data_IF_802651190711
#
_entry.id   IF_802651190711
#
_cell.length_a   1.000
_cell.length_b   1.000
_cell.length_c   1.000
_cell.angle_alpha   90.00
_cell.angle_beta   90.00
_cell.angle_gamma   90.00
#
_symmetry.space_group_name_H-M   'P 1'
#
loop_
_entity.id
_entity.type
_entity.pdbx_description
1 polymer ?
#
# COMPACT_ATOMS: atom_id res chain seq x y z
N UNK A 1 -3.60 -5.53 -26.52
CA UNK A 1 -4.61 -5.79 -25.72
C UNK A 1 -4.35 -5.51 -24.20
N UNK A 2 -2.87 -6.02 -24.17
CA UNK A 2 -2.57 -5.10 -22.46
C UNK A 2 -2.30 -3.83 -22.12
N UNK A 3 -2.32 -3.03 -23.04
CA UNK A 3 -3.06 -1.48 -22.72
C UNK A 3 -4.23 -0.97 -22.89
N UNK A 4 -4.92 -1.95 -23.53
CA UNK A 4 -6.38 -2.17 -23.90
C UNK A 4 -7.27 -2.69 -22.45
N UNK A 5 -6.58 -3.78 -21.79
CA UNK A 5 -6.94 -4.19 -21.04
C UNK A 5 -6.28 -3.32 -19.33
N UNK A 6 -5.48 -2.93 -19.56
CA UNK A 6 -4.69 -1.84 -18.52
C UNK A 6 -5.92 -0.87 -18.22
N UNK A 7 -6.00 -0.17 -19.50
CA UNK A 7 -7.21 1.31 -19.87
C UNK A 7 -8.32 1.28 -19.14
N UNK A 8 -8.96 -0.34 -19.28
CA UNK A 8 -10.39 -0.52 -19.11
C UNK A 8 -10.34 -0.84 -17.29
N UNK A 9 -9.53 -1.40 -16.58
CA UNK A 9 -9.30 -1.77 -15.30
C UNK A 9 -8.83 -0.61 -14.52
N UNK A 10 -7.90 0.15 -15.28
CA UNK A 10 -7.07 1.38 -14.28
C UNK A 10 -7.62 2.80 -14.45
N UNK A 11 -8.06 3.21 -15.80
CA UNK A 11 -8.27 4.48 -16.17
C UNK A 11 -9.70 4.50 -16.10
N UNK A 12 -9.59 5.79 -15.04
CA UNK A 12 -11.28 6.14 -14.99
C UNK A 12 -11.20 7.94 -15.98
N UNK A 13 -12.39 7.98 -16.48
CA UNK A 13 -12.75 9.43 -17.27
C UNK A 13 -14.04 9.61 -16.61
N UNK A 14 -13.92 10.99 -15.89
CA UNK A 14 -15.13 11.72 -15.22
C UNK A 14 -15.65 11.91 -16.33
N UNK A 15 -17.21 12.65 -15.70
CA UNK A 15 -18.03 13.28 -16.21
C UNK A 15 -17.66 14.82 -16.92
N UNK A 16 -16.49 15.00 -16.41
CA UNK A 16 -15.74 16.42 -17.44
C UNK A 16 -14.87 16.29 -18.26
N UNK A 17 -14.96 14.44 -18.62
CA UNK A 17 -13.83 14.62 -19.26
C UNK A 17 -12.06 14.55 -19.16
N UNK A 18 -12.12 14.37 -17.74
CA UNK A 18 -10.95 13.91 -17.23
C UNK A 18 -10.50 12.88 -17.13
N UNK A 19 -8.88 12.37 -16.97
CA UNK A 19 -9.00 10.47 -17.22
C UNK A 19 -7.88 11.00 -16.00
N UNK A 20 -7.72 9.77 -15.26
CA UNK A 20 -7.53 8.90 -14.02
C UNK A 20 -6.51 8.01 -14.21
N UNK A 21 -5.42 7.17 -13.32
CA UNK A 21 -5.35 6.23 -13.12
C UNK A 21 -3.76 5.71 -14.36
N UNK A 22 -3.26 6.90 -15.16
CA UNK A 22 -2.75 5.86 -16.30
C UNK A 22 -1.02 6.01 -15.57
N UNK A 23 -0.65 6.04 -14.61
CA UNK A 23 0.63 6.38 -13.70
C UNK A 23 0.28 5.40 -12.73
N UNK A 24 -0.77 5.64 -11.83
CA UNK A 24 -1.00 5.27 -10.34
C UNK A 24 -0.56 3.46 -10.63
N UNK A 25 -0.16 2.90 -9.40
CA UNK A 25 0.33 1.69 -8.96
C UNK A 25 -1.33 1.08 -8.60
N UNK A 26 -2.47 1.67 -8.19
CA UNK A 26 -3.16 1.16 -7.40
C UNK A 26 -4.48 1.66 -8.02
N UNK A 27 -5.45 0.49 -8.45
CA UNK A 27 -6.71 1.14 -9.12
C UNK A 27 -7.47 1.63 -8.56
N UNK A 28 -8.76 2.71 -8.94
CA UNK A 28 -9.11 3.32 -8.16
C UNK A 28 -10.93 2.74 -7.75
N UNK A 29 -10.05 1.71 -7.08
CA UNK A 29 -11.49 0.89 -6.24
C UNK A 29 -11.50 0.97 -4.77
N UNK A 30 -13.05 2.24 -4.26
CA UNK A 30 -13.40 1.87 -3.09
C UNK A 30 -13.97 0.85 -2.46
N UNK A 31 -14.15 0.31 -1.18
CA UNK A 31 -14.78 -0.68 -0.69
C UNK A 31 -16.30 -0.82 -1.38
N UNK A 32 -16.69 0.33 -1.58
CA UNK A 32 -17.96 0.49 -2.30
C UNK A 32 -17.91 0.81 -3.92
N UNK A 33 -16.77 0.48 -4.34
CA UNK A 33 -17.07 0.58 -6.21
C UNK A 33 -18.36 -0.29 -6.93
N UNK A 34 -18.59 -0.16 -7.77
CA UNK A 34 -18.95 -0.90 -8.75
C UNK A 34 -18.61 -0.89 -9.85
N UNK A 35 -17.81 0.05 -10.54
CA UNK A 35 -17.17 0.82 -11.39
C UNK A 35 -16.94 -0.52 -12.24
N UNK A 36 -16.38 -1.75 -11.79
CA UNK A 36 -16.26 -3.16 -12.90
C UNK A 36 -17.05 -3.76 -12.46
N UNK A 37 -18.01 -3.71 -12.23
CA UNK A 37 -19.50 -4.36 -12.23
C UNK A 37 -20.75 -4.23 -12.59
N UNK A 38 -20.91 -2.50 -13.17
CA UNK A 38 -21.95 -2.41 -13.78
C UNK A 38 -21.64 -2.65 -15.12
N UNK A 39 -22.81 -2.56 -15.42
CA UNK A 39 -22.93 -2.69 -17.25
C UNK A 39 -22.95 -0.96 -18.32
N UNK A 40 -22.02 -1.00 -19.16
CA UNK A 40 -21.66 -1.83 -20.00
C UNK A 40 -20.32 -2.09 -19.53
N UNK A 41 -19.54 -1.68 -19.15
CA UNK A 41 -17.99 -1.91 -18.37
C UNK A 41 -17.86 -2.94 -18.23
N UNK A 42 -18.86 -3.73 -17.50
CA UNK A 42 -18.37 -5.00 -16.96
C UNK A 42 -18.36 -6.40 -18.09
N UNK A 43 -19.20 -5.87 -19.11
CA UNK A 43 -19.21 -6.98 -20.59
C UNK A 43 -18.06 -6.62 -21.34
N UNK A 44 -17.47 -5.24 -21.20
CA UNK A 44 -16.58 -5.33 -22.24
C UNK A 44 -14.93 -5.77 -21.10
N UNK A 45 -14.77 -5.43 -19.78
CA UNK A 45 -14.01 -6.23 -19.38
C UNK A 45 -13.77 -7.62 -19.34
N UNK A 46 -14.95 -8.55 -19.23
CA UNK A 46 -14.88 -9.62 -19.32
C UNK A 46 -14.61 -10.19 -20.67
N UNK A 47 -14.89 -9.46 -22.07
CA UNK A 47 -14.83 -9.77 -23.60
C UNK A 47 -13.08 -9.87 -23.71
N UNK A 48 -12.45 -8.32 -22.59
CA UNK A 48 -11.36 -8.52 -22.75
C UNK A 48 -10.30 -9.77 -22.15
N UNK A 49 -11.03 -9.63 -20.95
CA UNK A 49 -10.20 -10.78 -19.79
C UNK A 49 -10.05 -12.46 -21.18
N UNK A 50 -11.21 -12.61 -21.63
CA UNK A 50 -11.85 -13.56 -22.64
C UNK A 50 -10.44 -13.49 -24.07
N UNK A 51 -10.62 -12.93 -24.22
CA UNK A 51 -9.47 -12.02 -25.31
C UNK A 51 -8.06 -12.32 -25.36
N UNK A 52 -7.66 -12.14 -23.72
CA UNK A 52 -6.33 -11.87 -23.25
C UNK A 52 -6.21 -13.86 -23.36
N UNK A 53 -7.03 -14.23 -22.86
CA UNK A 53 -6.54 -16.05 -22.58
C UNK A 53 -6.49 -16.55 -23.60
N UNK A 54 -7.68 -16.49 -24.33
CA UNK A 54 -7.40 -17.35 -25.76
C UNK A 54 -6.65 -16.67 -26.65
N UNK A 55 -6.08 -15.78 -26.93
CA UNK A 55 -5.01 -15.37 -27.62
C UNK A 55 -3.23 -15.19 -26.70
N UNK A 56 -3.27 -15.95 -25.75
CA UNK A 56 -2.33 -16.14 -24.88
C UNK A 56 -1.20 -14.77 -24.90
N UNK A 57 -2.18 -13.78 -24.54
CA UNK A 57 -1.85 -12.44 -23.98
C UNK A 57 -0.59 -12.31 -23.44
N UNK A 58 -0.45 -13.15 -22.51
CA UNK A 58 0.78 -13.29 -21.57
C UNK A 58 2.21 -13.27 -22.42
N UNK A 59 2.00 -14.00 -23.87
CA UNK A 59 3.11 -14.37 -24.42
C UNK A 59 3.66 -13.07 -25.55
N UNK A 60 2.50 -11.72 -25.29
CA UNK A 60 2.57 -11.04 -26.30
C UNK A 60 3.76 -9.65 -25.10
N UNK A 61 4.06 -9.81 -23.65
CA UNK A 61 4.23 -9.07 -22.60
C UNK A 61 5.90 -10.08 -22.52
N UNK A 62 7.06 -9.44 -23.38
CA UNK A 62 8.27 -9.94 -23.30
C UNK A 62 8.87 -10.00 -22.18
N UNK A 63 8.95 -8.54 -21.37
CA UNK A 63 9.64 -7.98 -20.68
C UNK A 63 9.24 -8.69 -19.09
N UNK A 64 10.04 -8.78 -18.43
CA UNK A 64 10.05 -9.05 -17.26
C UNK A 64 9.71 -8.25 -15.95
N UNK A 65 9.71 -6.85 -16.20
CA UNK A 65 9.62 -5.84 -15.62
C UNK A 65 8.16 -5.41 -16.05
N UNK A 66 7.66 -5.43 -16.90
CA UNK A 66 5.65 -5.17 -17.87
C UNK A 66 5.19 -6.35 -17.19
N UNK A 67 5.88 -7.68 -17.16
CA UNK A 67 4.65 -8.82 -16.66
C UNK A 67 4.74 -8.90 -15.58
N UNK A 68 6.06 -8.31 -14.65
CA UNK A 68 5.40 -8.30 -12.78
C UNK A 68 4.57 -6.83 -12.34
N UNK A 69 4.47 -6.07 -13.23
CA UNK A 69 3.60 -5.09 -12.91
C UNK A 69 2.39 -5.40 -13.61
N UNK A 70 2.14 -5.93 -14.61
CA UNK A 70 0.96 -6.41 -14.71
C UNK A 70 0.03 -7.71 -14.18
N UNK A 71 0.56 -8.43 -13.32
CA UNK A 71 0.52 -9.72 -12.64
C UNK A 71 -0.11 -8.71 -11.31
N UNK A 72 0.87 -7.53 -11.10
CA UNK A 72 0.37 -6.90 -9.32
C UNK A 72 -0.30 -6.74 -9.58
N UNK A 73 -1.31 -5.82 -10.75
CA UNK A 73 -2.41 -4.93 -11.61
C UNK A 73 -3.29 -5.80 -11.20
N UNK A 74 -3.73 -7.05 -11.88
CA UNK A 74 -4.39 -7.93 -11.74
C UNK A 74 -4.24 -8.45 -10.33
N UNK A 75 -3.68 -8.87 -9.59
CA UNK A 75 -3.43 -8.97 -7.95
C UNK A 75 -4.11 -8.13 -7.05
N UNK A 76 -4.53 -6.91 -7.87
CA UNK A 76 -4.92 -5.82 -6.71
C UNK A 76 -6.46 -5.69 -7.39
N UNK A 77 -6.73 -5.80 -8.23
CA UNK A 77 -8.40 -5.96 -8.64
C UNK A 77 -8.70 -7.60 -8.07
N UNK A 78 -7.94 -8.68 -8.45
CA UNK A 78 -8.41 -9.67 -7.84
C UNK A 78 -8.76 -9.80 -5.99
N UNK A 79 -8.00 -9.24 -5.70
CA UNK A 79 -7.81 -8.90 -3.92
C UNK A 79 -9.35 -8.44 -3.74
N UNK A 80 -9.54 -7.00 -4.25
CA UNK A 80 -10.71 -6.26 -4.24
C UNK A 80 -11.94 -6.97 -4.28
N UNK A 81 -11.98 -7.79 -5.22
CA UNK A 81 -12.95 -8.63 -5.99
C UNK A 81 -13.09 -9.63 -4.83
N UNK A 82 -12.14 -10.25 -4.16
CA UNK A 82 -12.28 -11.45 -3.21
C UNK A 82 -12.12 -10.72 -1.57
N UNK A 83 -12.35 -9.58 -0.97
CA UNK A 83 -12.47 -9.13 0.16
C UNK A 83 -13.72 -9.68 0.50
N UNK A 84 -13.61 -10.46 1.73
CA UNK A 84 -15.02 -11.21 2.46
C UNK A 84 -15.91 -10.21 3.03
N UNK A 85 -15.16 -8.64 3.54
CA UNK A 85 -15.60 -8.19 4.28
C UNK A 85 -16.75 -6.82 3.31
N UNK A 86 -16.29 -7.23 1.68
CA UNK A 86 -17.03 -6.78 0.61
C UNK A 86 -18.41 -7.18 0.56
N UNK A 87 -18.31 -8.35 1.06
CA UNK A 87 -19.61 -9.13 1.15
C UNK A 87 -20.75 -8.49 2.30
N UNK A 88 -20.52 -7.51 3.26
CA UNK A 88 -21.01 -6.62 4.04
C UNK A 88 -21.38 -5.34 3.29
N UNK A 89 -20.84 -4.89 2.53
CA UNK A 89 -21.46 -3.37 2.15
C UNK A 89 -22.17 -4.12 1.10
N UNK A 90 -23.40 -3.54 1.64
CA UNK A 90 -24.75 -3.81 0.71
C UNK A 90 -24.71 -3.35 -0.67
N UNK A 91 -24.01 -2.34 -1.11
CA UNK A 91 -23.73 -2.66 -2.61
C UNK A 91 -23.08 -3.82 -3.41
N UNK A 92 -22.00 -4.46 -2.93
CA UNK A 92 -21.23 -5.42 -3.29
C UNK A 92 -22.05 -6.59 -3.19
N UNK A 93 -22.86 -6.44 -2.64
CA UNK A 93 -23.95 -8.27 -2.11
C UNK A 93 -24.72 -7.96 -3.42
N UNK A 94 -24.80 -6.96 -4.26
CA UNK A 94 -25.77 -7.20 -5.14
C UNK A 94 -25.28 -7.69 -6.49
N UNK A 95 -23.68 -7.77 -6.51
CA UNK A 95 -22.65 -7.99 -7.96
C UNK A 95 -22.14 -9.58 -7.81
N UNK A 96 -22.48 -10.52 -6.58
CA UNK A 96 -21.98 -11.69 -6.61
C UNK A 96 -21.48 -12.44 -7.76
N UNK A 97 -22.28 -12.75 -8.87
CA UNK A 97 -22.10 -13.21 -9.96
C UNK A 97 -20.95 -12.22 -11.17
N UNK A 98 -20.93 -11.43 -11.03
CA UNK A 98 -19.99 -10.38 -11.72
C UNK A 98 -18.56 -10.60 -11.03
N UNK A 99 -18.62 -10.21 -10.01
CA UNK A 99 -17.31 -10.53 -8.80
C UNK A 99 -16.77 -12.24 -9.47
N UNK A 100 -17.67 -12.93 -9.43
CA UNK A 100 -17.01 -14.16 -9.31
C UNK A 100 -16.65 -14.52 -10.89
N UNK A 101 -17.45 -13.66 -12.03
CA UNK A 101 -17.08 -14.02 -13.23
C UNK A 101 -15.24 -13.15 -13.58
N UNK A 102 -15.65 -12.36 -12.93
CA UNK A 102 -14.07 -11.30 -13.09
C UNK A 102 -12.66 -12.18 -12.33
N UNK A 103 -13.02 -12.43 -10.99
CA UNK A 103 -11.75 -13.69 -10.60
C UNK A 103 -11.51 -15.00 -11.33
N UNK A 104 -12.52 -15.77 -11.91
CA UNK A 104 -12.76 -16.70 -12.46
C UNK A 104 -11.88 -16.56 -13.78
N UNK A 105 -11.75 -15.55 -14.06
CA UNK A 105 -10.93 -14.63 -15.21
C UNK A 105 -9.19 -14.40 -14.94
N UNK A 106 -9.31 -13.37 -13.67
CA UNK A 106 -8.56 -13.09 -13.68
C UNK A 106 -7.56 -13.91 -12.79
N UNK A 107 -7.63 -15.02 -12.02
CA UNK A 107 -6.82 -15.80 -11.53
C UNK A 107 -5.79 -16.64 -12.51
N UNK A 108 -6.35 -16.91 -13.59
CA UNK A 108 -5.71 -18.17 -14.51
C UNK A 108 -4.23 -16.93 -14.97
N UNK A 109 -4.97 -15.80 -15.55
CA UNK A 109 -4.20 -14.41 -16.39
C UNK A 109 -3.09 -14.27 -14.81
N UNK A 110 -3.15 -13.97 -13.76
CA UNK A 110 -2.51 -13.92 -12.73
C UNK A 110 -1.50 -15.45 -12.90
N UNK A 111 -1.68 -16.50 -12.97
CA UNK A 111 -0.89 -16.89 -12.80
C UNK A 111 -0.21 -17.32 -14.48
N UNK A 112 -0.70 -17.55 -15.71
CA UNK A 112 0.54 -16.84 -16.49
C UNK A 112 1.09 -15.80 -16.72
N UNK A 113 1.09 -15.00 -16.20
CA UNK A 113 1.50 -13.84 -16.18
C UNK A 113 3.29 -13.96 -15.45
N UNK A 114 3.41 -14.98 -14.33
CA UNK A 114 4.33 -15.86 -13.26
C UNK A 114 5.05 -15.48 -14.17
N UNK A 115 6.34 -15.17 -13.21
CA UNK A 115 7.97 -15.17 -13.31
C UNK A 115 8.67 -16.08 -12.69
N UNK A 116 9.61 -17.01 -13.61
CA UNK A 116 10.63 -17.13 -12.73
C UNK A 116 11.39 -17.02 -11.62
N UNK A 117 11.65 -17.41 -10.58
CA UNK A 117 12.41 -16.52 -9.07
C UNK A 117 13.51 -16.09 -9.37
N UNK A 118 14.34 -16.93 -10.53
CA UNK A 118 15.82 -16.23 -10.97
C UNK A 118 15.05 -14.84 -12.12
N UNK A 119 13.98 -14.92 -12.57
CA UNK A 119 13.78 -14.05 -13.24
C UNK A 119 13.15 -12.88 -12.38
N UNK A 120 12.43 -12.72 -11.03
CA UNK A 120 12.07 -12.11 -10.26
C UNK A 120 13.31 -11.20 -9.21
N UNK A 121 14.63 -12.04 -9.12
CA UNK A 121 15.26 -11.82 -8.66
C UNK A 121 16.76 -10.68 -9.55
N UNK A 122 16.44 -10.61 -10.55
CA UNK A 122 16.79 -9.60 -11.49
C UNK A 122 16.13 -8.52 -12.02
N UNK A 123 14.64 -8.19 -11.30
CA UNK A 123 13.95 -7.37 -11.27
C UNK A 123 14.82 -5.83 -10.31
N UNK A 124 14.74 -4.32 -10.88
CA UNK A 124 15.45 -3.78 -10.25
C UNK A 124 15.28 -3.17 -9.07
N UNK A 125 15.87 -3.07 -8.38
CA UNK A 125 15.84 -2.55 -6.94
C UNK A 125 16.02 -0.72 -7.32
N UNK A 126 14.21 -0.55 -6.81
CA UNK A 126 13.97 0.55 -7.26
C UNK A 126 14.40 1.54 -5.49
N UNK A 127 14.51 1.32 -5.02
CA UNK A 127 15.28 2.31 -3.94
C UNK A 127 16.67 2.32 -4.43
N UNK A 128 17.72 1.46 -4.84
CA UNK A 128 18.76 1.79 -4.83
C UNK A 128 19.11 2.36 -5.96
N UNK A 129 18.34 2.18 -6.96
CA UNK A 129 18.32 2.95 -8.49
C UNK A 129 17.74 4.57 -7.96
N UNK A 130 16.93 4.72 -6.86
CA UNK A 130 16.63 6.19 -6.78
C UNK A 130 18.39 7.01 -5.42
N UNK A 131 18.71 6.03 -5.02
CA UNK A 131 19.89 6.37 -3.94
C UNK A 131 21.03 6.91 -4.71
N UNK A 132 21.13 5.69 -6.17
CA UNK A 132 22.41 6.02 -7.01
C UNK A 132 22.00 7.19 -7.99
N UNK A 133 21.17 7.47 -8.29
CA UNK A 133 21.09 8.82 -8.99
C UNK A 133 21.30 10.55 -8.30
N UNK A 134 21.63 10.41 -7.10
CA UNK A 134 22.48 11.37 -6.41
C UNK A 134 21.40 12.57 -5.83
N UNK A 135 20.20 12.28 -6.67
CA UNK A 135 19.20 13.24 -6.43
C UNK A 135 18.86 14.03 -4.57
N UNK A 136 19.00 12.42 -3.78
CA UNK A 136 18.47 12.71 -2.10
C UNK A 136 19.78 12.71 -1.49
N UNK A 137 19.60 13.62 -0.67
CA UNK A 137 20.56 13.52 0.67
C UNK A 137 20.43 12.33 1.41
N UNK A 138 21.65 11.50 1.85
CA UNK A 138 21.54 10.37 2.76
C UNK A 138 20.26 10.62 3.90
N UNK A 139 20.33 12.44 4.73
CA UNK A 139 20.10 12.40 5.74
C UNK A 139 19.26 14.15 5.92
N UNK A 140 18.42 13.82 6.47
CA UNK A 140 17.39 15.24 6.80
C UNK A 140 18.50 16.24 6.65
N UNK A 141 18.91 17.51 6.01
CA UNK A 141 19.16 18.85 7.03
C UNK A 141 18.40 19.60 7.50
N UNK A 142 18.78 20.03 8.86
CA UNK A 142 17.54 20.65 9.86
C UNK A 142 17.60 21.93 9.40
N UNK A 143 18.36 22.51 8.36
CA UNK A 143 18.52 23.81 7.80
C UNK A 143 17.75 23.90 6.65
N UNK A 144 16.97 22.95 6.10
CA UNK A 144 16.17 22.84 5.02
C UNK A 144 15.55 21.55 4.89
N UNK A 145 14.59 21.60 5.88
CA UNK A 145 13.27 20.62 6.29
C UNK A 145 12.58 20.68 4.90
N UNK A 146 12.65 21.65 3.84
CA UNK A 146 11.63 20.89 2.80
C UNK A 146 12.13 20.17 2.17
N UNK A 147 13.56 20.21 1.77
CA UNK A 147 14.01 19.21 0.94
C UNK A 147 13.81 17.77 1.66
N UNK A 148 13.82 16.85 0.63
CA UNK A 148 13.70 14.92 0.61
C UNK A 148 14.60 14.42 0.89
N UNK A 149 14.86 13.62 1.92
CA UNK A 149 16.53 12.94 1.88
C UNK A 149 15.83 11.25 2.01
N UNK A 150 16.72 10.73 1.54
CA UNK A 150 16.49 9.10 1.43
C UNK A 150 17.77 8.24 2.13
N UNK A 151 17.54 7.40 2.87
CA UNK A 151 18.25 6.72 4.04
C UNK A 151 18.92 5.99 3.37
N UNK A 152 20.19 6.03 2.90
CA UNK A 152 21.00 4.71 2.47
C UNK A 152 20.97 3.32 2.88
N UNK A 153 21.25 3.58 4.11
CA UNK A 153 21.21 2.88 5.74
C UNK A 153 19.84 2.05 6.17
N UNK A 154 18.67 2.83 5.02
CA UNK A 154 17.04 2.31 5.88
C UNK A 154 17.13 0.17 5.93
N UNK A 155 17.81 -0.83 4.73
CA UNK A 155 17.87 -2.02 4.92
C UNK A 155 19.34 -2.60 5.79
N UNK A 156 19.58 -1.73 5.97
CA UNK A 156 20.79 -2.61 6.68
C UNK A 156 20.35 -3.01 8.04
N UNK A 157 20.15 -4.19 8.42
CA UNK A 157 19.40 -4.83 9.47
C UNK A 157 21.05 -4.64 10.74
N UNK A 158 22.32 -4.26 10.61
CA UNK A 158 23.04 -3.79 11.61
C UNK A 158 23.15 -2.01 11.90
N UNK A 159 22.51 -1.42 10.83
CA UNK A 159 22.23 -0.23 10.41
C UNK A 159 21.77 0.18 12.01
N UNK A 160 21.44 2.00 11.80
CA UNK A 160 20.47 2.82 12.61
C UNK A 160 18.85 2.35 12.86
N UNK A 161 18.69 2.13 11.92
CA UNK A 161 16.59 1.51 11.86
C UNK A 161 16.85 0.53 12.52
N UNK A 162 16.21 0.92 13.20
CA UNK A 162 15.38 -0.99 13.78
C UNK A 162 14.41 -0.55 12.97
N UNK A 163 14.00 -2.20 11.95
CA UNK A 163 12.74 -2.97 11.71
C UNK A 163 12.16 -3.67 12.88
N UNK A 164 10.95 -2.97 13.30
CA UNK A 164 10.05 -3.53 13.66
C UNK A 164 8.48 -4.35 13.63
N UNK A 165 7.74 -5.33 14.13
CA UNK A 165 7.07 -5.51 13.81
C UNK A 165 5.82 -6.32 15.26
N UNK A 166 4.53 -6.63 14.98
CA UNK A 166 4.05 -7.19 16.25
C UNK A 166 4.67 -8.29 16.80
N UNK A 167 4.81 -8.69 17.96
CA UNK A 167 5.23 -9.73 18.57
C UNK A 167 4.74 -11.00 18.06
N UNK A 168 3.77 -11.02 17.48
CA UNK A 168 2.93 -12.22 16.72
C UNK A 168 3.50 -12.55 15.30
N UNK A 169 3.44 -11.03 14.26
CA UNK A 169 4.59 -11.35 13.22
C UNK A 169 3.66 -11.08 12.49
N UNK A 170 2.18 -10.72 13.25
CA UNK A 170 0.53 -10.59 12.08
C UNK A 170 0.52 -9.00 12.11
N UNK A 171 0.58 -8.41 11.22
CA UNK A 171 -0.13 -7.04 11.14
C UNK A 171 -1.64 -7.09 11.63
N UNK A 172 -1.84 -6.49 12.80
CA UNK A 172 -3.20 -6.59 13.58
C UNK A 172 -4.36 -6.45 12.52
N UNK A 173 -5.03 -7.30 12.95
CA UNK A 173 -6.42 -7.30 12.23
C UNK A 173 -7.04 -6.40 12.84
N UNK A 174 -7.64 -5.45 12.03
CA UNK A 174 -8.64 -4.14 12.33
C UNK A 174 -9.91 -4.57 12.38
N UNK A 175 -10.39 -4.41 13.78
CA UNK A 175 -11.63 -5.01 14.13
C UNK A 175 -12.73 -3.63 13.20
N UNK A 176 -12.43 -2.45 12.30
CA UNK A 176 -13.24 -1.31 11.91
C UNK A 176 -12.42 -1.18 10.17
N UNK A 177 -13.25 -0.66 9.44
CA UNK A 177 -12.74 -0.85 8.10
C UNK A 177 -11.94 0.70 7.68
N UNK A 178 -11.84 1.65 8.95
CA UNK A 178 -10.59 2.83 8.78
C UNK A 178 -9.03 2.50 8.21
N UNK A 179 -8.88 1.16 8.80
CA UNK A 179 -7.50 0.86 8.63
C UNK A 179 -7.52 -0.12 7.04
N UNK A 180 -8.25 -0.49 6.76
CA UNK A 180 -8.50 -1.37 5.38
C UNK A 180 -7.39 -1.13 4.32
N UNK A 181 -7.03 0.25 4.38
CA UNK A 181 -6.06 0.20 3.43
C UNK A 181 -4.75 0.07 3.18
N UNK A 182 -3.74 -0.38 4.26
CA UNK A 182 -2.77 -0.78 4.78
C UNK A 182 -2.75 -2.44 4.54
N UNK A 183 -3.97 -2.58 5.17
CA UNK A 183 -4.50 -4.38 5.42
C UNK A 183 -4.66 -4.71 3.89
N UNK A 184 -5.70 -3.89 2.92
CA UNK A 184 -5.71 -4.46 1.46
C UNK A 184 -4.46 -4.78 1.09
N UNK A 185 -3.34 -3.72 0.52
CA UNK A 185 -2.28 -4.08 0.25
C UNK A 185 -1.17 -4.87 1.38
N UNK A 186 -1.08 -4.90 2.57
CA UNK A 186 -0.64 -6.14 3.09
C UNK A 186 -1.41 -7.64 2.73
N UNK A 187 -2.59 -7.63 2.95
CA UNK A 187 -3.42 -8.89 2.30
C UNK A 187 -2.53 -9.61 1.34
N UNK A 188 -2.36 -9.08 0.50
CA UNK A 188 -2.27 -9.51 -0.97
C UNK A 188 -0.69 -9.15 -1.85
N UNK A 189 -1.13 -8.37 -2.55
CA UNK A 189 0.17 -8.25 -3.67
C UNK A 189 1.46 -7.02 -3.27
N UNK A 190 1.13 -6.12 -2.07
CA UNK A 190 2.14 -5.85 -1.14
C UNK A 190 2.36 -5.83 0.23
N UNK A 191 3.74 -5.59 0.71
CA UNK A 191 3.90 -6.19 1.96
C UNK A 191 4.34 -4.72 2.29
N UNK A 192 4.40 -4.24 3.59
CA UNK A 192 4.83 -3.20 4.87
C UNK A 192 5.46 -3.50 5.55
N UNK A 193 6.68 -2.74 5.69
CA UNK A 193 7.82 -2.66 6.91
C UNK A 193 8.15 -1.53 7.44
N UNK A 194 7.51 -1.34 8.55
CA UNK A 194 7.99 0.08 9.50
C UNK A 194 9.41 -0.18 10.33
N UNK A 195 9.99 0.80 10.18
CA UNK A 195 11.08 1.03 10.78
C UNK A 195 11.41 2.23 11.44
N UNK A 196 12.11 2.12 12.79
CA UNK A 196 12.47 3.63 13.20
C UNK A 196 13.99 3.63 13.60
N UNK A 197 14.77 4.89 13.81
CA UNK A 197 15.78 5.09 14.02
C UNK A 197 15.77 6.86 15.15
N UNK A 198 15.99 6.22 16.12
CA UNK A 198 15.97 7.04 17.17
C UNK A 198 17.83 8.05 17.52
N UNK A 199 17.80 9.29 17.52
CA UNK A 199 18.95 10.25 17.52
C UNK A 199 19.77 9.27 18.77
N UNK A 200 20.67 9.00 18.77
CA UNK A 200 21.67 8.20 19.29
C UNK A 200 22.12 6.61 19.08
N UNK A 201 20.93 6.23 17.36
CA UNK A 201 21.11 5.28 16.86
C UNK A 201 20.24 3.86 17.09
N UNK A 202 21.03 2.76 16.73
CA UNK A 202 20.12 1.53 17.06
C UNK A 202 19.62 1.43 18.23
N UNK A 203 20.85 1.10 19.10
CA UNK A 203 20.56 0.83 21.04
C UNK A 203 19.68 1.67 21.66
N UNK A 204 19.40 2.66 21.24
CA UNK A 204 18.68 3.72 21.81
C UNK A 204 17.09 3.56 21.51
N UNK A 205 17.17 3.19 20.26
CA UNK A 205 16.15 2.88 19.10
C UNK A 205 15.39 1.24 20.05
N UNK A 206 16.28 0.36 20.43
CA UNK A 206 15.68 -0.85 21.20
C UNK A 206 15.42 -0.52 22.26
N UNK A 207 16.42 0.42 23.34
CA UNK A 207 15.89 0.49 24.75
C UNK A 207 14.32 1.58 24.48
N UNK A 208 14.08 2.60 23.80
CA UNK A 208 12.58 2.93 23.47
C UNK A 208 11.48 2.12 23.18
N UNK A 209 11.60 0.69 22.41
CA UNK A 209 10.92 -0.16 22.06
C UNK A 209 10.80 -0.95 23.20
N UNK A 210 11.85 -1.16 24.38
CA UNK A 210 11.04 -2.03 25.27
C UNK A 210 10.88 -1.07 26.70
N UNK A 211 10.92 0.05 26.59
CA UNK A 211 10.24 1.42 27.20
C UNK A 211 8.82 1.08 26.68
N UNK A 212 8.86 1.53 25.49
CA UNK A 212 7.18 1.28 24.77
C UNK A 212 6.09 -0.01 25.37
N UNK A 213 6.88 -0.90 25.37
CA UNK A 213 6.64 -2.57 25.78
C UNK A 213 6.05 -2.44 27.78
N UNK A 214 7.11 -1.96 27.92
CA UNK A 214 7.04 -1.73 29.32
C UNK A 214 5.86 -0.65 29.47
N UNK A 215 5.31 -0.17 28.73
CA UNK A 215 4.41 0.95 29.02
C UNK A 215 2.92 0.92 29.48
N UNK A 216 2.35 1.14 30.80
CA UNK A 216 0.53 0.59 30.82
C UNK A 216 -0.09 0.81 29.68
N UNK A 217 -0.64 0.15 29.24
CA UNK A 217 -1.93 0.00 28.48
C UNK A 217 -3.28 1.03 29.35
N UNK A 218 -3.14 2.17 28.99
CA UNK A 218 -4.50 2.88 29.75
C UNK A 218 -5.61 2.32 28.60
N UNK A 219 -6.46 1.64 28.89
CA UNK A 219 -7.35 1.08 28.29
C UNK A 219 -8.24 2.53 28.86
N UNK A 220 -9.11 3.02 28.09
CA UNK A 220 -10.12 3.85 28.17
C UNK A 220 -11.67 2.71 28.37
N UNK A 221 -12.70 3.53 28.76
CA UNK A 221 -14.03 2.87 29.13
C UNK A 221 -14.59 1.50 28.32
N UNK A 222 -13.82 1.70 26.53
CA UNK A 222 -14.08 1.25 25.92
C UNK A 222 -13.07 -0.11 25.25
N UNK A 223 -12.31 -0.06 26.23
CA UNK A 223 -11.08 -1.19 25.31
C UNK A 223 -10.32 -0.63 24.55
N UNK A 224 -10.41 0.64 24.47
CA UNK A 224 -9.75 1.61 23.04
C UNK A 224 -8.71 2.03 23.92
N UNK A 225 -7.17 1.58 23.05
CA UNK A 225 -5.91 2.40 23.39
C UNK A 225 -6.44 3.49 23.00
N UNK A 226 -6.18 4.95 24.28
CA UNK A 226 -6.58 5.62 24.27
C UNK A 226 -5.04 7.04 23.48
N UNK A 227 -5.58 6.35 21.85
CA UNK A 227 -4.60 7.18 21.17
C UNK A 227 -4.17 8.53 21.22
N UNK A 228 -5.30 9.06 22.59
CA UNK A 228 -4.83 10.52 23.22
C UNK A 228 -3.53 10.45 23.38
N UNK A 229 -2.95 12.11 22.88
CA UNK A 229 -1.63 12.67 23.76
C UNK A 229 -1.19 12.26 24.88
N UNK A 230 -1.97 12.03 25.95
CA UNK A 230 -1.85 11.60 27.05
C UNK A 230 -1.23 10.47 27.54
N UNK A 231 -1.62 9.34 26.56
CA UNK A 231 -0.89 7.95 26.94
C UNK A 231 -0.14 7.33 26.20
N UNK A 232 0.72 7.80 25.15
CA UNK A 232 1.61 6.86 24.58
C UNK A 232 2.75 7.22 24.87
N UNK A 233 4.21 7.00 24.93
CA UNK A 233 5.30 6.99 25.42
C UNK A 233 5.76 8.24 24.42
N UNK A 234 6.10 9.37 24.35
CA UNK A 234 6.65 10.38 23.57
C UNK A 234 7.57 9.94 22.96
N UNK A 235 7.70 10.05 21.28
CA UNK A 235 9.18 9.79 20.59
C UNK A 235 10.48 10.98 20.93
N UNK A 236 11.37 11.16 21.14
CA UNK A 236 12.33 12.10 21.12
C UNK A 236 12.20 12.84 20.00
N UNK A 237 12.83 13.98 20.07
CA UNK A 237 12.48 15.22 18.86
C UNK A 237 14.11 14.33 18.07
N UNK A 238 13.28 14.66 16.97
CA UNK A 238 14.41 13.73 15.87
C UNK A 238 14.54 12.63 15.69
N UNK A 239 13.37 11.76 16.54
CA UNK A 239 13.12 10.57 15.79
C UNK A 239 12.58 10.70 13.99
N UNK A 240 12.79 9.34 14.13
CA UNK A 240 12.56 9.35 12.48
C UNK A 240 11.91 8.03 12.50
N UNK A 241 10.51 7.84 11.69
CA UNK A 241 10.01 6.64 11.30
C UNK A 241 10.23 6.78 9.47
N UNK A 242 10.24 5.17 9.55
CA UNK A 242 9.85 4.87 8.00
C UNK A 242 9.13 3.84 7.83
N UNK A 243 7.91 4.05 6.94
CA UNK A 243 7.10 2.87 6.23
C UNK A 243 7.33 3.01 4.85
N UNK A 244 7.57 1.18 4.47
CA UNK A 244 7.91 1.00 2.85
C UNK A 244 7.01 0.13 2.79
N UNK A 245 6.43 0.34 1.51
CA UNK A 245 5.75 -0.63 0.79
C UNK A 245 6.74 -1.41 -0.04
N UNK A 246 6.34 -2.50 -0.55
CA UNK A 246 7.34 -3.55 -1.77
C UNK A 246 6.35 -4.51 -2.08
N UNK A 247 6.64 -4.54 -2.98
CA UNK A 247 5.79 -5.41 -4.42
C UNK A 247 6.05 -6.63 -3.98
N UNK A 248 4.86 -7.21 -3.80
CA UNK A 248 5.00 -9.09 -3.87
C UNK A 248 4.57 -9.49 -5.52
N UNK A 249 5.06 -10.90 -5.63
CA UNK A 249 4.62 -11.42 -6.91
C UNK A 249 4.25 -12.88 -6.73
N UNK A 250 4.11 -13.70 -7.69
CA UNK A 250 3.79 -14.72 -7.91
C UNK A 250 4.68 -15.85 -8.55
N UNK A 251 4.86 -16.71 -8.56
CA UNK A 251 6.20 -16.99 -8.99
C UNK A 251 5.78 -18.57 -10.19
N UNK A 252 6.25 -18.41 -11.24
CA UNK A 252 5.96 -19.87 -11.47
C UNK A 252 5.24 -21.30 -11.15
N UNK A 253 5.67 -21.61 -10.24
CA UNK A 253 5.54 -22.72 -8.99
C UNK A 253 3.96 -21.71 -8.01
N UNK A 254 3.47 -21.14 -8.25
CA UNK A 254 2.47 -20.35 -7.36
C UNK A 254 2.80 -19.81 -6.14
N UNK A 255 4.11 -19.61 -5.51
CA UNK A 255 4.57 -18.92 -4.60
C UNK A 255 4.21 -17.58 -4.55
N UNK A 256 4.42 -17.15 -3.45
CA UNK A 256 4.28 -15.89 -2.94
C UNK A 256 5.65 -15.29 -2.86
N UNK A 257 6.77 -14.41 -3.80
CA UNK A 257 8.06 -14.19 -3.63
C UNK A 257 7.71 -12.68 -3.45
N UNK A 258 8.90 -12.24 -2.29
CA UNK A 258 9.51 -10.35 -2.63
C UNK A 258 9.78 -10.35 -3.56
N UNK A 259 9.76 -8.91 -3.99
CA UNK A 259 10.49 -8.08 -5.26
C UNK A 259 11.75 -7.31 -4.73
N UNK A 260 12.55 -6.74 -4.99
CA UNK A 260 13.37 -5.39 -4.80
C UNK A 260 11.87 -3.92 -5.46
N UNK A 261 11.20 -4.64 -6.06
CA UNK A 261 10.16 -3.10 -5.97
C UNK A 261 9.66 -2.03 -5.29
N UNK A 262 10.17 -1.39 -4.59
CA UNK A 262 9.61 -0.86 -3.77
C UNK A 262 8.69 0.04 -4.15
N UNK A 263 7.31 -0.18 -4.15
CA UNK A 263 6.20 1.13 -4.68
C UNK A 263 6.34 2.44 -3.41
N UNK A 264 6.21 2.37 -2.64
CA UNK A 264 6.42 3.89 -1.68
C UNK A 264 7.53 4.01 -0.55
N UNK A 265 8.07 4.69 0.15
CA UNK A 265 8.90 4.92 1.09
C UNK A 265 8.23 6.50 1.61
N UNK A 266 7.68 6.51 3.41
CA UNK A 266 6.91 7.43 3.59
C UNK A 266 7.89 7.31 4.63
N UNK A 267 8.71 8.66 4.96
CA UNK A 267 9.78 9.49 6.69
C UNK A 267 9.05 10.37 6.92
N UNK A 268 8.74 10.33 8.07
CA UNK A 268 8.55 11.10 8.73
C UNK A 268 9.49 11.22 10.17
N UNK A 269 10.06 12.82 10.22
CA UNK A 269 10.74 13.20 11.40
C UNK A 269 10.11 13.81 12.32
N UNK A 270 9.93 13.57 13.36
CA UNK A 270 9.32 14.25 15.23
C UNK A 270 9.85 15.91 15.34
N UNK A 271 9.80 16.58 15.72
CA UNK A 271 9.75 17.96 15.87
C UNK A 271 9.20 18.21 17.22
N UNK A 272 10.30 18.39 18.06
CA UNK A 272 10.07 19.06 19.34
C UNK A 272 9.13 18.00 19.99
N UNK A 273 8.50 18.40 21.00
CA UNK A 273 7.66 17.14 22.37
C UNK A 273 6.44 17.18 21.81
N UNK A 274 5.90 18.21 20.99
CA UNK A 274 4.32 18.46 20.47
C UNK A 274 4.11 17.93 19.44
N UNK A 275 3.18 16.82 19.23
CA UNK A 275 2.53 15.69 18.27
C UNK A 275 2.19 16.33 16.91
N UNK A 276 2.15 17.97 16.78
CA UNK A 276 1.64 18.32 15.30
C UNK A 276 3.03 18.74 14.15
N UNK A 277 4.13 18.56 15.33
CA UNK A 277 5.38 19.20 14.74
C UNK A 277 6.02 17.80 13.69
N UNK A 278 5.90 17.25 12.87
CA UNK A 278 6.28 16.51 12.62
C UNK A 278 6.98 16.59 10.34
N UNK A 279 8.61 16.59 10.05
CA UNK A 279 7.87 16.78 9.07
C UNK A 279 7.69 15.19 8.04
N UNK A 280 7.44 15.24 6.90
CA UNK A 280 7.17 14.19 6.31
C UNK A 280 7.27 14.24 5.04
N UNK A 281 8.11 13.46 4.44
CA UNK A 281 8.54 13.12 2.90
C UNK A 281 7.63 12.04 2.51
N UNK A 282 7.23 11.68 1.24
CA UNK A 282 7.17 10.85 0.62
C UNK A 282 7.54 10.57 -0.52
N UNK A 283 8.45 8.80 -0.90
CA UNK A 283 9.02 8.68 -2.17
C UNK A 283 7.65 7.43 -2.68
N UNK A 284 7.14 7.75 -3.81
CA UNK A 284 6.55 6.51 -4.64
C UNK A 284 7.52 6.60 -5.96
N UNK A 285 6.99 5.28 -6.81
CA UNK A 285 7.35 4.93 -8.26
C UNK A 285 6.29 5.23 -9.31
N UNK A 286 6.44 5.83 -9.96
CA UNK A 286 5.77 6.14 -11.01
C UNK A 286 5.73 4.99 -12.33
N UNK A 287 5.02 4.39 -13.01
CA UNK A 287 5.11 3.33 -13.85
C UNK A 287 6.17 3.79 -15.22
N UNK A 288 5.36 4.68 -15.54
CA UNK A 288 6.50 5.53 -16.82
C UNK A 288 7.76 5.71 -16.17
N UNK A 289 8.50 6.19 -15.14
CA UNK A 289 9.62 6.68 -14.97
C UNK A 289 10.36 5.24 -14.88
N UNK A 290 9.74 4.00 -13.77
CA UNK A 290 10.00 2.79 -13.88
C UNK A 290 10.63 1.80 -15.28
N UNK A 291 9.90 2.26 -16.29
CA UNK A 291 10.28 1.64 -17.28
C UNK A 291 11.59 2.40 -18.10
N UNK A 292 11.32 3.46 -17.86
CA UNK A 292 12.81 4.37 -18.33
C UNK A 292 14.01 4.26 -17.39
N UNK A 293 13.81 3.73 -16.32
CA UNK A 293 15.17 2.95 -15.95
C UNK A 293 15.29 3.72 -14.51
N UNK A 294 14.11 4.56 -14.42
CA UNK A 294 13.93 5.30 -13.10
C UNK A 294 13.68 4.52 -11.51
N UNK A 295 13.91 5.15 -10.25
CA UNK A 295 13.61 4.26 -9.05
C UNK A 295 12.39 5.53 -8.44
N UNK A 296 12.17 5.30 -7.26
CA UNK A 296 11.42 6.36 -6.97
C UNK A 296 11.89 7.21 -6.67
N UNK A 297 10.78 8.55 -6.69
CA UNK A 297 11.04 9.65 -7.11
C UNK A 297 10.15 10.35 -5.48
N UNK A 298 10.23 11.99 -4.88
CA UNK A 298 9.85 11.99 -4.12
C UNK A 298 8.64 12.60 -4.46
N UNK A 299 7.41 12.94 -3.60
CA UNK A 299 6.51 13.74 -3.92
C UNK A 299 6.06 15.09 -3.94
N UNK A 300 6.24 15.75 -4.67
CA UNK A 300 6.03 17.01 -4.56
C UNK A 300 4.97 17.88 -3.61
N UNK A 301 5.27 19.04 -3.29
CA UNK A 301 4.37 19.60 -1.97
C UNK A 301 3.47 19.99 -2.97
N UNK A 302 3.00 20.62 -3.75
CA UNK A 302 2.08 20.92 -4.37
C UNK A 302 1.29 19.23 -4.82
N UNK A 303 1.60 18.30 -5.49
CA UNK A 303 1.17 17.24 -6.23
C UNK A 303 -0.19 16.48 -4.95
N UNK A 304 -1.17 16.21 -5.72
CA UNK A 304 -2.42 16.08 -5.52
C UNK A 304 -2.72 14.47 -5.90
N UNK A 305 -3.18 13.45 -4.72
CA UNK A 305 -3.66 12.02 -6.02
C UNK A 305 -5.24 11.86 -5.57
N UNK A 306 -5.60 10.84 -5.89
CA UNK A 306 -7.09 10.62 -5.58
C UNK A 306 -7.07 9.52 -4.49
N UNK A 307 -7.53 10.06 -2.95
CA UNK A 307 -6.78 8.87 -2.06
C UNK A 307 -7.85 7.61 -2.49
N UNK A 308 -7.29 6.59 -3.07
CA UNK A 308 -7.92 5.28 -2.71
C UNK A 308 -8.46 5.14 -0.97
N UNK A 309 -7.34 5.39 -0.26
CA UNK A 309 -7.75 4.95 1.22
C UNK A 309 -8.55 5.84 2.45
N UNK A 310 -10.01 6.48 1.26
CA UNK A 310 -10.58 6.86 2.10
C UNK A 310 -11.86 6.07 2.42
N UNK A 311 -12.20 6.11 3.29
CA UNK A 311 -12.80 4.75 4.32
C UNK A 311 -14.06 5.10 3.46
N UNK A 312 -14.50 5.87 2.69
CA UNK A 312 -15.80 6.39 1.50
C UNK A 312 -16.55 5.23 1.55
N UNK A 313 -17.65 5.13 1.55
CA UNK A 313 -18.93 4.27 1.15
C UNK A 313 -18.92 4.94 -0.31
N UNK A 314 -18.51 5.86 -1.09
CA UNK A 314 -18.87 6.24 -2.25
C UNK A 314 -17.95 6.45 -3.58
N UNK A 315 -18.03 5.58 -4.30
CA UNK A 315 -17.18 5.78 -5.31
C UNK A 315 -17.03 7.59 -5.66
N UNK A 316 -15.58 8.28 -5.68
CA UNK A 316 -15.85 9.32 -6.02
C UNK A 316 -15.66 9.95 -7.26
N UNK A 317 -15.03 9.08 -8.10
CA UNK A 317 -15.16 9.77 -9.26
C UNK A 317 -16.21 9.14 -10.46
N UNK A 318 -17.51 8.75 -10.08
CA UNK A 318 -18.43 8.81 -10.04
C UNK A 318 -19.97 9.82 -9.91
N UNK A 319 -19.30 10.45 -9.16
CA UNK A 319 -20.13 11.55 -8.55
C UNK A 319 -20.06 12.56 -9.96
N UNK A 320 -21.38 13.34 -10.01
CA UNK A 320 -21.25 14.62 -10.82
C UNK A 320 -20.30 15.44 -10.28
N UNK A 321 -19.82 16.19 -11.50
CA UNK A 321 -18.54 17.34 -11.12
C UNK A 321 -18.85 18.71 -10.01
N UNK A 322 -19.96 18.93 -10.39
CA UNK A 322 -20.84 19.75 -9.58
C UNK A 322 -20.82 19.29 -7.82
N UNK A 323 -21.04 17.98 -7.95
CA UNK A 323 -20.86 17.22 -6.48
C UNK A 323 -19.44 17.21 -6.11
N UNK A 324 -18.58 17.15 -6.56
CA UNK A 324 -17.45 16.82 -6.66
C UNK A 324 -16.31 18.39 -6.22
N UNK A 325 -16.58 19.63 -6.90
CA UNK A 325 -16.45 20.65 -6.84
C UNK A 325 -17.29 21.16 -5.37
N UNK A 326 -18.27 20.89 -5.28
CA UNK A 326 -19.01 21.24 -3.64
C UNK A 326 -18.03 20.94 -2.60
N UNK A 327 -17.75 19.27 -2.91
CA UNK A 327 -16.77 18.60 -1.36
C UNK A 327 -15.75 19.06 -1.56
N UNK A 328 -14.65 19.69 -2.52
CA UNK A 328 -13.67 20.18 -2.59
C UNK A 328 -13.77 21.76 -1.88
N UNK A 329 -14.92 22.56 -2.32
CA UNK A 329 -15.54 23.31 -1.72
C UNK A 329 -15.28 24.06 0.18
N UNK A 330 -15.97 22.74 0.44
CA UNK A 330 -16.66 22.44 1.60
C UNK A 330 -15.69 22.18 2.43
N UNK A 331 -14.44 21.23 2.32
CA UNK A 331 -13.90 20.62 3.71
C UNK A 331 -12.57 21.01 3.78
N UNK A 332 -12.16 21.67 4.44
CA UNK A 332 -10.73 22.00 4.95
C UNK A 332 -10.24 20.88 5.42
N UNK A 333 -10.06 19.20 5.29
CA UNK A 333 -9.69 17.84 5.72
C UNK A 333 -10.53 16.83 4.76
N UNK A 334 -11.49 16.41 5.60
CA UNK A 334 -11.70 14.87 5.09
C UNK A 334 -12.86 15.04 4.24
N UNK A 335 -12.44 15.73 3.32
CA UNK A 335 -13.71 15.32 1.92
C UNK A 335 -13.70 15.60 0.53
N UNK A 336 -12.18 15.55 0.28
CA UNK A 336 -12.03 16.35 -1.39
C UNK A 336 -11.66 15.04 -1.94
N UNK A 337 -12.16 15.13 -3.23
CA UNK A 337 -11.96 14.35 -3.89
C UNK A 337 -10.54 14.04 -3.98
N UNK A 338 -9.77 15.37 -4.22
CA UNK A 338 -8.10 15.23 -4.70
C UNK A 338 -7.71 15.57 -3.24
N UNK A 339 -6.61 14.63 -3.05
CA UNK A 339 -5.84 15.13 -0.99
C UNK A 339 -4.15 15.70 -1.75
N UNK A 340 -3.58 16.42 -1.20
CA UNK A 340 -2.23 16.92 -1.09
C UNK A 340 -2.20 15.65 -0.36
N UNK A 341 -0.60 14.68 -0.79
CA UNK A 341 -0.54 13.58 -0.49
C UNK A 341 0.21 13.90 1.07
N UNK A 342 0.61 14.94 1.13
CA UNK A 342 1.21 15.10 2.92
C UNK A 342 0.26 15.68 3.70
N UNK A 343 -0.73 15.82 3.14
CA UNK A 343 -2.17 16.65 4.44
C UNK A 343 -2.80 15.05 4.44
N UNK A 344 -2.99 14.49 3.23
CA UNK A 344 -3.91 12.90 3.82
C UNK A 344 -3.44 11.87 4.46
N UNK A 345 -2.04 11.89 4.13
CA UNK A 345 -0.58 11.05 5.10
C UNK A 345 -0.79 11.55 6.55
N UNK A 346 -0.63 12.82 6.75
CA UNK A 346 -0.54 13.41 8.37
C UNK A 346 -1.71 13.44 9.02
N UNK A 347 -2.70 13.40 8.29
CA UNK A 347 -4.40 13.60 9.06
C UNK A 347 -4.62 12.36 9.47
N UNK A 348 -3.86 11.07 9.03
CA UNK A 348 -3.82 9.83 9.94
C UNK A 348 -2.70 9.93 10.92
N UNK A 349 -1.61 10.02 10.74
CA UNK A 349 -0.15 10.04 11.42
C UNK A 349 -0.02 11.11 12.27
N UNK A 350 -0.63 12.05 12.90
CA UNK A 350 -0.76 12.83 13.63
C UNK A 350 -0.45 12.40 15.23
N UNK A 351 -0.44 11.49 15.77
CA UNK A 351 -0.27 11.09 16.86
C UNK A 351 1.19 11.17 17.24
N UNK A 352 1.31 11.10 18.48
CA UNK A 352 2.79 11.13 19.24
C UNK A 352 3.60 9.65 19.22
N UNK A 353 4.85 9.55 19.30
CA UNK A 353 5.76 8.57 19.64
C UNK A 353 5.02 7.22 18.30
N UNK A 354 5.39 6.23 18.76
CA UNK A 354 4.97 5.23 18.03
C UNK A 354 3.65 5.13 17.75
N UNK A 355 2.70 5.64 18.19
CA UNK A 355 1.25 5.66 17.75
C UNK A 355 1.44 6.46 16.21
N UNK A 356 1.98 7.36 16.03
CA UNK A 356 1.91 8.03 14.95
C UNK A 356 2.01 6.94 13.11
N UNK A 357 2.64 5.92 13.97
CA UNK A 357 2.93 4.86 12.70
C UNK A 357 2.07 3.66 13.11
N UNK A 358 1.70 3.39 14.42
CA UNK A 358 0.57 2.33 14.57
C UNK A 358 -0.98 3.10 14.75
N UNK A 359 -1.13 4.46 14.63
CA UNK A 359 -2.63 4.80 14.81
C UNK A 359 -3.48 3.96 14.72
N UNK A 360 -3.70 2.67 14.15
CA UNK A 360 -4.46 1.94 13.77
C UNK A 360 -4.89 0.71 15.21
N UNK A 361 -4.10 0.72 15.50
CA UNK A 361 -3.50 -0.14 16.96
C UNK A 361 -5.12 -0.22 17.87
N UNK A 362 -5.91 -0.52 17.60
CA UNK A 362 -7.17 -0.43 18.30
C UNK A 362 -7.14 -1.14 19.90
N UNK A 363 -6.44 -2.53 19.84
CA UNK A 363 -6.29 -3.13 20.62
C UNK A 363 -4.50 -3.10 21.14
N UNK A 364 -4.33 -3.65 22.36
CA UNK A 364 -3.13 -3.34 22.98
C UNK A 364 -2.23 -4.55 21.67
N UNK A 365 -1.72 -4.16 21.41
CA UNK A 365 -0.40 -4.75 20.21
C UNK A 365 0.45 -5.95 21.21
N UNK A 366 0.55 -7.38 21.50
CA UNK A 366 1.14 -8.06 21.64
C UNK A 366 2.57 -7.94 21.83
N UNK A 367 3.09 -6.53 21.86
CA UNK A 367 4.42 -6.06 22.55
C UNK A 367 4.88 -6.25 20.87
N UNK A 368 5.75 -4.78 20.59
CA UNK A 368 6.98 -4.95 19.79
C UNK A 368 8.35 -5.10 19.87
N UNK A 369 8.25 -6.26 18.96
CA UNK A 369 9.99 -6.64 18.54
C UNK A 369 10.47 -6.00 17.46
N UNK A 370 12.18 -5.89 18.27
CA UNK A 370 12.11 -5.14 16.91
C UNK A 370 13.10 -6.43 15.98
N UNK A 371 13.30 -6.74 14.88
CA UNK A 371 13.78 -7.68 13.69
C UNK A 371 15.54 -7.66 13.81
N UNK A 372 16.24 -8.13 14.50
CA UNK A 372 17.81 -8.07 14.54
C UNK A 372 18.41 -7.99 13.26
N UNK A 373 17.41 -8.70 12.21
CA UNK A 373 18.03 -8.82 10.81
C UNK A 373 17.64 -8.20 9.76
N UNK A 374 16.42 -7.40 9.94
CA UNK A 374 15.81 -6.58 9.02
C UNK A 374 14.48 -7.47 8.84
N UNK A 375 13.60 -7.19 7.73
CA UNK A 375 12.55 -7.29 7.72
C UNK A 375 12.13 -8.94 7.50
N UNK A 376 11.42 -9.38 8.20
CA UNK A 376 11.11 -11.02 8.56
C UNK A 376 10.32 -10.92 7.24
N UNK A 377 10.47 -11.11 6.50
CA UNK A 377 9.52 -11.27 5.19
C UNK A 377 9.20 -12.77 5.21
N UNK A 378 9.64 -14.17 5.23
CA UNK A 378 8.91 -15.67 5.46
C UNK A 378 7.69 -15.37 6.50
N UNK A 379 7.84 -14.90 7.53
CA UNK A 379 6.88 -14.74 8.22
C UNK A 379 5.55 -13.46 7.92
N UNK A 380 5.47 -12.77 7.25
CA UNK A 380 4.78 -12.29 6.07
C UNK A 380 4.23 -13.23 5.21
N UNK A 381 5.11 -13.91 4.47
CA UNK A 381 4.58 -14.93 3.47
C UNK A 381 3.82 -15.70 3.97
N UNK A 382 4.29 -16.51 5.11
CA UNK A 382 3.16 -17.38 5.98
C UNK A 382 2.37 -16.76 6.30
N UNK A 383 1.89 -15.84 7.04
CA UNK A 383 0.41 -14.80 7.18
C UNK A 383 -0.61 -14.58 5.91
N UNK A 384 0.43 -14.13 4.94
CA UNK A 384 -0.26 -13.91 3.45
C UNK A 384 -0.73 -15.21 3.04
N UNK A 385 0.17 -16.58 3.37
CA UNK A 385 -0.54 -17.56 2.77
C UNK A 385 -2.04 -17.99 3.28
N UNK A 386 -2.14 -17.46 4.62
CA UNK A 386 -3.50 -18.24 5.85
C UNK A 386 -4.56 -17.29 5.33
N UNK A 387 -4.77 -16.28 4.24
CA UNK A 387 -5.87 -15.14 3.90
C UNK A 387 -6.25 -16.17 3.13
N UNK A 388 -7.98 -15.80 3.42
CA UNK A 388 -8.84 -16.15 2.55
C UNK A 388 -8.66 -15.93 0.74
N UNK A 389 -8.42 -14.23 0.78
CA UNK A 389 -8.22 -14.24 -1.02
C UNK A 389 -6.71 -14.74 -1.49
N UNK A 390 -5.88 -15.37 -0.66
CA UNK A 390 -4.89 -16.34 -1.22
C UNK A 390 -5.40 -17.48 -1.55
N UNK A 391 -5.95 -18.28 -0.74
CA UNK A 391 -6.78 -19.67 -0.78
C UNK A 391 -7.47 -19.20 -2.21
N UNK A 392 -8.10 -18.65 -2.54
CA UNK A 392 -9.35 -18.57 -3.72
C UNK A 392 -8.29 -18.51 -4.79
N UNK A 393 -7.48 -17.77 -4.84
CA UNK A 393 -6.84 -17.22 -5.54
C UNK A 393 -6.03 -18.70 -6.46
N UNK A 394 -5.62 -19.08 -5.28
CA UNK A 394 -4.69 -20.44 -5.63
C UNK A 394 -6.00 -21.67 -5.92
N UNK A 395 -6.94 -21.80 -5.67
CA UNK A 395 -7.68 -22.50 -6.38
C UNK A 395 -8.10 -22.19 -8.07
N UNK A 396 -8.94 -20.83 -7.85
CA UNK A 396 -9.10 -20.43 -8.95
C UNK A 396 -8.29 -20.59 -10.01
N UNK A 397 -6.93 -20.46 -9.92
CA UNK A 397 -5.72 -20.75 -10.83
C UNK A 397 -5.53 -21.85 -11.39
N UNK A 398 -6.11 -23.17 -10.36
CA UNK A 398 -5.58 -24.52 -10.90
C UNK A 398 -6.53 -25.14 -11.39
N UNK A 399 -7.40 -24.62 -11.21
CA UNK A 399 -9.18 -25.66 -11.90
C UNK A 399 -8.97 -25.37 -13.32
N UNK A 400 -8.70 -26.77 -14.20
CA UNK A 400 -9.30 -26.68 -15.74
C UNK A 400 -10.66 -26.24 -16.24
N UNK A 401 -10.29 -25.50 -17.07
CA UNK A 401 -11.70 -25.17 -17.85
C UNK A 401 -12.42 -26.40 -18.19
N UNK A 402 -13.60 -26.05 -17.95
CA UNK A 402 -14.58 -26.78 -19.24
C UNK A 402 -15.15 -25.86 -19.87
#
# INVERSE_FOLDING_TARGET
LWNRLYAALYMRTTDDGQSYGQDDLDPFLWPSSTYLLTEPRHGQILALLNEFLDKRGDNLIAQPLKRAFFQNDLWAIFDWLADPDAEHVEKKARFIAERQALRNRLAPIIRRLALSNEQIETLPDTYRVALASGAYPARQNPAHTEKAFLPRDLFDGHGPWVHFQNGDGKPHPFAKPTALTHVHFAGGRSTFFVFMNLPGGRQTTLDYMQKVNAFPATSGPQGRLLTSSSGALPAPSGTQFAIVRQMMLIDDKGKMRPTRLIESVQIRVVRGNMEKESDFYEFTQHRKELFDGKGLRAVKSDEVTIPVFNVRDEDVLDLPRSVRQKREAAVKGEGRVTENLRIGCTSCHTQSGIASVSSFFHDRPPGLTASERGPEVERVIRWKGEKFNWGLLQGLATEPRH
#
